data_IF_241588830595
#
_entry.id   IF_241588830595
#
_cell.length_a   1.000
_cell.length_b   1.000
_cell.length_c   1.000
_cell.angle_alpha   90.00
_cell.angle_beta   90.00
_cell.angle_gamma   90.00
#
_symmetry.space_group_name_H-M   'P 1'
#
loop_
_entity.id
_entity.type
_entity.pdbx_description
1 polymer ?
#
# COMPACT_ATOMS: atom_id res chain seq x y z
N UNK A 1 -18.40 33.34 -2.72
CA UNK A 1 -17.15 33.03 -1.40
C UNK A 1 -16.61 31.56 -1.89
N UNK A 2 -15.77 31.37 -1.86
CA UNK A 2 -14.82 30.30 -1.33
C UNK A 2 -15.43 29.49 -0.18
N UNK A 3 -15.59 28.38 -1.10
CA UNK A 3 -16.13 27.32 0.04
C UNK A 3 -15.11 26.59 0.60
N UNK A 4 -15.26 26.90 1.82
CA UNK A 4 -13.81 26.55 2.49
C UNK A 4 -13.84 24.92 3.11
N UNK A 5 -15.33 24.41 3.21
CA UNK A 5 -14.90 22.76 3.22
C UNK A 5 -14.47 22.08 2.05
N UNK A 6 -14.27 22.61 0.89
CA UNK A 6 -13.91 22.24 -0.59
C UNK A 6 -12.37 22.24 -0.30
N UNK A 7 -11.95 23.44 0.43
CA UNK A 7 -10.44 23.07 0.53
C UNK A 7 -10.26 22.41 1.92
N UNK A 8 -10.73 22.02 2.77
CA UNK A 8 -10.69 20.45 3.71
C UNK A 8 -10.40 19.18 2.88
N UNK A 9 -11.31 19.04 2.49
CA UNK A 9 -11.51 18.19 1.46
C UNK A 9 -10.24 18.02 0.35
N UNK A 10 -9.84 18.65 -0.20
CA UNK A 10 -8.16 18.74 -1.21
C UNK A 10 -7.47 18.20 -0.32
N UNK A 11 -7.30 18.98 0.46
CA UNK A 11 -6.00 18.72 2.06
C UNK A 11 -6.35 17.55 2.73
N UNK A 12 -7.22 16.72 2.73
CA UNK A 12 -7.57 15.37 3.13
C UNK A 12 -7.40 14.40 2.40
N UNK A 13 -7.52 14.58 0.77
CA UNK A 13 -6.99 13.85 -0.40
C UNK A 13 -5.38 13.92 -0.74
N UNK A 14 -4.79 14.79 -0.42
CA UNK A 14 -3.32 15.13 -0.06
C UNK A 14 -2.89 14.67 0.87
N UNK A 15 -3.15 14.07 1.81
CA UNK A 15 -2.71 13.67 3.00
C UNK A 15 -3.18 11.94 2.82
N UNK A 16 -4.06 11.58 2.32
CA UNK A 16 -4.53 10.39 1.74
C UNK A 16 -3.34 9.64 0.94
N UNK A 17 -2.46 11.06 -0.24
CA UNK A 17 -1.68 10.66 -1.41
C UNK A 17 -0.16 10.48 -0.21
N UNK A 18 -0.21 11.40 0.23
CA UNK A 18 1.13 11.12 1.57
C UNK A 18 0.98 9.93 2.13
N UNK A 19 -0.02 9.23 2.68
CA UNK A 19 -0.18 7.55 3.21
C UNK A 19 0.49 6.29 2.15
N UNK A 20 -0.11 6.71 0.70
CA UNK A 20 -0.14 5.49 0.03
C UNK A 20 1.31 5.91 -0.24
N UNK A 21 2.05 7.07 -0.79
CA UNK A 21 3.35 7.38 -0.88
C UNK A 21 4.29 6.36 -0.02
N UNK A 22 4.19 6.90 1.22
CA UNK A 22 4.65 6.10 2.18
C UNK A 22 4.53 4.64 2.09
N UNK A 23 2.96 4.23 2.17
CA UNK A 23 3.44 2.93 1.77
C UNK A 23 3.75 2.06 -0.03
N UNK A 24 4.26 2.83 -0.36
CA UNK A 24 4.57 2.18 -1.92
C UNK A 24 6.34 2.36 -1.31
N UNK A 25 6.65 3.37 -0.72
CA UNK A 25 7.91 3.92 -0.56
C UNK A 25 8.61 2.34 0.33
N UNK A 26 8.05 2.22 1.71
CA UNK A 26 8.27 1.33 1.68
C UNK A 26 8.22 0.06 1.55
N UNK A 27 6.98 -0.69 0.63
CA UNK A 27 7.17 -1.51 -0.16
C UNK A 27 8.32 -1.63 -0.99
N UNK A 28 8.81 -0.59 -1.35
CA UNK A 28 9.95 -0.56 -2.02
C UNK A 28 10.94 -0.87 -1.82
N UNK A 29 11.48 -0.06 -0.87
CA UNK A 29 12.85 -0.66 0.50
C UNK A 29 12.72 -2.51 0.29
N UNK A 30 11.48 -3.20 0.86
CA UNK A 30 11.37 -4.32 1.41
C UNK A 30 11.72 -4.95 0.12
N UNK A 31 11.19 -4.83 -1.14
CA UNK A 31 11.38 -5.63 -2.38
C UNK A 31 13.00 -5.52 -2.35
N UNK A 32 13.25 -4.20 -2.73
CA UNK A 32 14.88 -4.18 -3.16
C UNK A 32 16.08 -4.91 -1.87
N UNK A 33 15.89 -4.47 -0.68
CA UNK A 33 16.26 -5.43 0.15
C UNK A 33 16.27 -7.16 0.08
N UNK A 34 15.24 -7.35 -0.19
CA UNK A 34 15.13 -9.00 -0.86
C UNK A 34 15.92 -9.45 -2.19
N UNK A 35 15.58 -8.65 -2.95
CA UNK A 35 16.74 -8.88 -4.44
C UNK A 35 17.88 -8.77 -3.99
N UNK A 36 18.41 -7.80 -3.13
CA UNK A 36 20.31 -8.00 -2.88
C UNK A 36 20.47 -8.88 -1.70
N UNK A 37 19.56 -9.09 -0.89
CA UNK A 37 20.36 -10.39 -0.03
C UNK A 37 20.28 -11.99 -0.72
N UNK A 38 19.96 -12.25 -1.57
CA UNK A 38 19.63 -13.67 -2.83
C UNK A 38 18.82 -15.17 -1.91
N UNK A 39 18.21 -14.52 -1.06
CA UNK A 39 17.76 -15.03 0.36
C UNK A 39 16.24 -14.66 0.72
N UNK A 40 15.39 -15.85 -0.06
CA UNK A 40 13.83 -16.26 0.44
C UNK A 40 12.66 -15.71 -0.58
N UNK A 41 11.93 -16.30 -0.85
CA UNK A 41 10.32 -16.10 -1.15
C UNK A 41 10.07 -15.54 -0.54
N UNK A 42 9.48 -14.80 -1.26
CA UNK A 42 8.11 -13.98 -1.21
C UNK A 42 6.84 -14.80 -1.24
N UNK A 43 6.21 -14.56 -0.66
CA UNK A 43 5.10 -15.33 -0.66
C UNK A 43 3.98 -14.95 -1.55
N UNK A 44 4.03 -15.44 -2.75
CA UNK A 44 3.09 -15.56 -4.12
C UNK A 44 2.50 -14.69 -3.97
N UNK A 45 1.16 -15.17 -2.88
CA UNK A 45 0.40 -14.20 -2.24
C UNK A 45 0.05 -12.84 -2.04
N UNK A 46 1.23 -12.63 -0.99
CA UNK A 46 1.48 -11.25 -0.62
C UNK A 46 1.88 -10.50 -1.65
N UNK A 47 2.67 -10.87 -2.64
CA UNK A 47 3.22 -9.92 -3.73
C UNK A 47 2.05 -9.66 -4.46
N UNK A 48 0.85 -10.39 -4.89
CA UNK A 48 -0.40 -10.45 -5.57
C UNK A 48 -1.11 -9.50 -4.63
N UNK A 49 -1.11 -9.76 -3.73
CA UNK A 49 -2.45 -8.91 -2.37
C UNK A 49 -1.92 -7.56 -2.68
N UNK A 50 -0.46 -7.17 -2.40
CA UNK A 50 0.15 -5.68 -2.79
C UNK A 50 -0.06 -5.22 -4.28
N UNK A 51 0.01 -5.96 -5.21
CA UNK A 51 -0.44 -5.41 -6.56
C UNK A 51 -1.53 -4.83 -6.56
N UNK A 52 -2.53 -6.00 -6.42
CA UNK A 52 -4.09 -5.42 -6.28
C UNK A 52 -3.82 -4.46 -5.44
N UNK A 53 -3.71 -4.01 -4.24
CA UNK A 53 -3.87 -2.98 -3.47
C UNK A 53 -3.33 -1.63 -3.71
N UNK A 54 -2.26 -1.70 -4.62
CA UNK A 54 -1.61 -0.87 -5.23
C UNK A 54 -2.60 -0.28 -6.33
N UNK A 55 -2.75 -1.15 -7.45
CA UNK A 55 -3.42 -0.66 -8.04
C UNK A 55 -5.12 -0.21 -7.95
N UNK A 56 -5.64 -0.81 -6.47
CA UNK A 56 -6.80 -0.02 -6.13
C UNK A 56 -6.44 1.16 -5.52
N UNK A 57 -5.55 1.57 -4.96
CA UNK A 57 -5.15 2.59 -4.98
C UNK A 57 -4.91 3.88 -5.68
N UNK A 58 -4.16 3.35 -6.66
CA UNK A 58 -3.71 4.37 -7.91
C UNK A 58 -5.44 4.86 -8.98
N UNK A 59 -6.04 3.33 -8.78
CA UNK A 59 -7.14 3.94 -9.58
C UNK A 59 -8.00 4.67 -8.58
N UNK A 60 -8.22 4.63 -7.09
CA UNK A 60 -9.08 5.78 -6.47
C UNK A 60 -7.87 6.95 -6.74
N UNK A 61 -6.86 7.39 -6.14
CA UNK A 61 -6.42 8.48 -6.63
C UNK A 61 -6.54 8.98 -8.41
N UNK A 62 -6.91 8.41 -9.58
CA UNK A 62 -7.18 8.93 -10.93
C UNK A 62 -8.59 9.23 -10.75
N UNK A 63 -9.61 8.30 -9.63
CA UNK A 63 -10.89 9.26 -9.44
C UNK A 63 -10.91 10.50 -8.92
N UNK A 64 -9.90 10.79 -7.63
CA UNK A 64 -9.81 11.77 -7.05
C UNK A 64 -9.38 12.52 -7.76
N UNK A 65 -8.39 12.55 -8.53
CA UNK A 65 -7.74 13.80 -9.49
C UNK A 65 -8.91 14.19 -10.70
N UNK A 66 -9.95 13.00 -11.21
CA UNK A 66 -11.27 13.03 -11.91
C UNK A 66 -11.84 14.28 -11.05
N UNK A 67 -12.20 13.98 -9.97
CA UNK A 67 -13.09 14.61 -9.37
C UNK A 67 -12.99 16.29 -8.85
N UNK A 68 -11.40 16.81 -8.85
CA UNK A 68 -10.77 18.05 -8.65
C UNK A 68 -10.96 18.40 -10.18
N UNK A 69 -11.07 17.96 -11.23
CA UNK A 69 -10.32 18.57 -12.61
C UNK A 69 -11.56 18.47 -13.53
N UNK A 70 -12.33 17.39 -13.65
CA UNK A 70 -13.26 16.87 -14.44
C UNK A 70 -14.46 18.26 -14.55
N UNK A 71 -14.51 18.92 -13.64
CA UNK A 71 -15.59 19.86 -13.71
C UNK A 71 -15.02 21.31 -14.37
N UNK A 72 -13.82 21.46 -14.73
CA UNK A 72 -13.56 22.17 -15.62
C UNK A 72 -12.99 21.88 -16.88
N UNK A 73 -13.03 20.53 -17.18
CA UNK A 73 -12.36 19.92 -18.45
C UNK A 73 -13.01 19.48 -19.53
N UNK A 74 -14.48 18.90 -19.04
CA UNK A 74 -14.94 17.66 -19.38
C UNK A 74 -16.27 18.24 -20.04
N UNK A 75 -17.21 19.02 -19.01
CA UNK A 75 -18.77 18.65 -18.79
C UNK A 75 -19.27 20.43 -18.72
N UNK A 76 -18.36 20.83 -18.75
CA UNK A 76 -18.93 22.80 -18.38
C UNK A 76 -19.65 22.38 -17.13
N UNK A 77 -19.37 21.60 -16.20
CA UNK A 77 -19.96 21.20 -15.21
C UNK A 77 -19.97 21.82 -13.61
N UNK A 78 -20.81 22.64 -12.94
CA UNK A 78 -20.90 23.13 -11.87
C UNK A 78 -19.94 22.70 -10.83
N UNK A 79 -19.01 23.46 -10.08
CA UNK A 79 -18.66 22.31 -8.81
C UNK A 79 -19.36 22.36 -7.73
N UNK A 80 -20.40 23.73 -7.85
CA UNK A 80 -21.24 23.67 -6.54
C UNK A 80 -22.89 23.02 -7.01
N UNK A 81 -22.68 22.08 -7.85
CA UNK A 81 -23.58 20.96 -8.18
C UNK A 81 -23.12 20.23 -6.53
N UNK A 82 -24.72 20.21 -6.14
CA UNK A 82 -24.95 19.01 -4.82
C UNK A 82 -24.30 17.84 -5.04
N UNK A 83 -24.71 17.09 -6.24
CA UNK A 83 -24.22 15.86 -6.85
C UNK A 83 -22.62 16.13 -6.90
N UNK A 84 -21.43 16.73 -7.57
CA UNK A 84 -20.25 16.73 -8.00
C UNK A 84 -19.86 16.86 -6.29
N UNK A 85 -20.09 17.70 -5.57
CA UNK A 85 -20.13 18.01 -4.29
C UNK A 85 -20.00 16.51 -3.12
N UNK A 86 -21.16 15.97 -3.50
CA UNK A 86 -21.70 14.38 -2.44
C UNK A 86 -20.43 13.71 -2.68
N UNK A 87 -20.13 13.64 -4.31
CA UNK A 87 -18.94 12.68 -5.26
C UNK A 87 -17.84 12.81 -5.37
N UNK A 88 -17.13 14.32 -4.82
CA UNK A 88 -15.83 14.30 -4.42
C UNK A 88 -15.50 14.32 -3.25
N UNK A 89 -16.62 14.54 -2.17
CA UNK A 89 -16.45 14.23 -0.50
C UNK A 89 -16.49 12.56 -0.04
N UNK A 90 -16.82 11.97 -1.41
CA UNK A 90 -17.14 10.45 -0.88
C UNK A 90 -15.88 10.03 -1.09
N UNK A 91 -15.40 10.04 -2.49
CA UNK A 91 -14.27 9.91 -3.19
C UNK A 91 -12.84 9.90 -2.23
N UNK A 92 -12.93 11.28 -1.92
CA UNK A 92 -12.09 11.82 -0.91
C UNK A 92 -12.00 11.30 0.34
N UNK A 93 -13.05 10.95 1.04
CA UNK A 93 -13.13 10.02 2.19
C UNK A 93 -12.71 8.56 1.84
N UNK A 94 -12.95 7.83 1.03
CA UNK A 94 -13.16 6.28 0.38
C UNK A 94 -11.45 6.46 0.12
N UNK A 95 -10.95 7.23 -0.18
CA UNK A 95 -9.35 7.55 -0.66
C UNK A 95 -8.90 7.38 0.84
N UNK A 96 -8.84 8.36 1.49
CA UNK A 96 -8.31 8.60 3.03
C UNK A 96 -8.14 7.22 3.32
N UNK A 97 -9.62 6.41 3.93
CA UNK A 97 -9.63 5.69 4.88
C UNK A 97 -9.05 4.80 4.14
N UNK A 98 -9.00 3.92 3.10
CA UNK A 98 -8.33 2.95 2.19
C UNK A 98 -6.59 3.15 2.56
N UNK A 99 -6.58 4.52 2.43
CA UNK A 99 -4.74 4.72 2.40
C UNK A 99 -4.43 4.45 3.72
N UNK A 100 -5.33 4.62 4.52
CA UNK A 100 -4.70 4.85 6.17
C UNK A 100 -5.08 3.48 6.29
N UNK A 101 -5.86 2.55 6.55
CA UNK A 101 -5.76 0.40 5.98
C UNK A 101 -4.78 0.39 5.72
N UNK A 102 -4.33 0.41 4.23
CA UNK A 102 -3.71 -0.31 3.53
C UNK A 102 -1.84 0.26 4.16
N UNK A 103 -2.51 1.44 4.59
CA UNK A 103 -0.32 1.84 5.35
C UNK A 103 0.06 1.12 6.81
N UNK A 104 -1.26 0.80 7.44
CA UNK A 104 -1.67 -0.30 8.59
C UNK A 104 -1.15 -1.56 8.22
N UNK A 105 -1.84 -2.15 7.23
CA UNK A 105 -2.01 -3.73 7.04
C UNK A 105 -0.15 -3.75 6.53
N UNK A 106 0.23 -2.69 5.78
CA UNK A 106 1.49 -2.57 5.70
C UNK A 106 3.11 -2.85 6.44
N UNK A 107 2.59 -2.14 7.50
CA UNK A 107 3.25 -1.85 8.58
C UNK A 107 3.21 -3.26 9.74
N UNK A 108 2.01 -4.12 9.61
CA UNK A 108 1.28 -5.00 10.43
C UNK A 108 2.32 -6.19 9.59
N UNK A 109 2.10 -6.77 8.11
CA UNK A 109 2.53 -7.80 7.43
C UNK A 109 3.99 -6.91 7.52
N UNK A 110 4.82 -6.41 7.35
CA UNK A 110 6.21 -5.78 7.67
C UNK A 110 7.44 -6.68 8.89
N UNK A 111 6.23 -7.12 9.73
CA UNK A 111 6.89 -8.18 10.72
C UNK A 111 6.84 -9.67 10.65
N UNK A 112 5.81 -9.74 9.48
CA UNK A 112 5.85 -11.88 8.73
C UNK A 112 7.37 -11.54 7.87
N UNK A 113 7.83 -10.27 7.52
CA UNK A 113 9.04 -10.26 6.67
C UNK A 113 10.39 -10.58 7.44
N UNK A 114 10.56 -10.03 8.66
CA UNK A 114 11.41 -10.45 9.36
C UNK A 114 11.35 -11.84 10.08
N UNK A 115 9.84 -12.16 10.45
CA UNK A 115 9.56 -13.54 11.24
C UNK A 115 9.85 -14.91 10.40
N UNK A 116 9.49 -14.97 9.51
CA UNK A 116 9.91 -16.22 8.87
C UNK A 116 11.15 -16.07 8.34
N UNK A 117 12.34 -15.44 7.97
CA UNK A 117 13.29 -15.20 8.20
C UNK A 117 14.11 -15.64 9.29
N UNK A 118 13.93 -15.96 10.31
CA UNK A 118 14.00 -15.93 11.93
C UNK A 118 13.95 -17.69 11.65
N UNK A 119 13.16 -18.05 11.43
CA UNK A 119 12.16 -19.54 11.72
C UNK A 119 12.91 -20.34 10.63
N UNK A 120 13.60 -20.18 9.20
CA UNK A 120 14.41 -20.83 9.16
C UNK A 120 15.95 -20.95 8.80
N UNK A 121 16.60 -19.86 10.03
CA UNK A 121 18.10 -19.61 10.47
C UNK A 121 17.69 -20.99 11.37
N UNK A 122 16.77 -21.24 11.95
CA UNK A 122 16.82 -21.58 13.14
C UNK A 122 16.85 -23.69 12.61
N UNK A 123 15.69 -23.69 11.88
CA UNK A 123 15.52 -24.99 11.00
C UNK A 123 17.03 -25.51 10.20
N UNK A 124 17.57 -24.60 9.87
CA UNK A 124 18.77 -24.68 9.09
C UNK A 124 20.17 -24.92 10.10
N UNK A 125 20.35 -24.56 10.93
CA UNK A 125 20.75 -24.89 12.25
C UNK A 125 20.36 -26.13 13.16
N UNK A 126 19.34 -26.51 13.10
CA UNK A 126 18.64 -27.94 13.86
C UNK A 126 18.97 -28.95 12.31
N UNK A 127 18.99 -28.36 11.41
CA UNK A 127 19.64 -29.54 10.22
C UNK A 127 21.09 -29.72 10.19
N UNK A 128 21.90 -29.06 10.11
CA UNK A 128 23.25 -28.74 10.86
C UNK A 128 23.91 -30.04 11.56
N UNK A 129 23.00 -29.57 13.14
CA UNK A 129 23.20 -30.70 13.70
C UNK A 129 23.19 -32.19 13.90
N UNK A 130 22.59 -32.84 12.66
CA UNK A 130 23.09 -34.15 12.49
C UNK A 130 24.28 -35.20 12.23
N UNK A 131 24.55 -35.61 13.62
CA UNK A 131 25.71 -35.84 13.68
C UNK A 131 26.47 -37.12 12.80
N UNK A 132 27.45 -36.75 11.67
CA UNK A 132 27.82 -37.99 10.56
C UNK A 132 28.62 -39.10 11.83
N UNK A 133 27.82 -39.94 12.19
CA UNK A 133 28.25 -41.36 12.72
C UNK A 133 27.85 -42.54 11.87
N UNK A 134 28.19 -43.00 10.81
CA UNK A 134 28.52 -44.35 10.45
C UNK A 134 29.86 -44.34 10.30
N UNK A 135 30.08 -45.43 11.14
CA UNK A 135 31.95 -45.70 11.39
C UNK A 135 31.50 -46.93 10.31
N UNK A 136 32.55 -46.85 9.85
CA UNK A 136 32.89 -48.27 8.90
C UNK A 136 32.58 -49.51 9.50
N UNK A 137 32.24 -50.20 8.92
CA UNK A 137 31.88 -51.71 8.94
C UNK A 137 32.01 -52.35 8.02
#
# INVERSE_FOLDING_TARGET
MVEWYLVDLEILGYIAITFFSLTLFWLSINYFSLLFKNEKKISLTWFILNIFLSLLMIFLLILWFISLYAPEIIINYDISNEKGLIFFATVTVTFLIVSFLYFIYVIICSNLFGSWMNQDKEIIKFAKKKPSNKKRV
#
